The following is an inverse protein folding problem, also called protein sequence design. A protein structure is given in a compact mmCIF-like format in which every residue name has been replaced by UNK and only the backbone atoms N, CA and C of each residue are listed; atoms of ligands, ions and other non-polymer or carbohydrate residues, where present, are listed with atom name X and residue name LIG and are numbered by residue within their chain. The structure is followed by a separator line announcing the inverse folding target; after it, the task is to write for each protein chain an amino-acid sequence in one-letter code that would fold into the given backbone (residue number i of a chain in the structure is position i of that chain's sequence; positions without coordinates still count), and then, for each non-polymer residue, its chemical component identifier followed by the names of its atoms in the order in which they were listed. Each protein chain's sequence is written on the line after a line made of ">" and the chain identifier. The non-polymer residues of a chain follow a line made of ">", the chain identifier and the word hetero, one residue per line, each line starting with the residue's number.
data_IF_661759248945
#
_entry.id   IF_661759248945
#
_cell.length_a   1.000
_cell.length_b   1.000
_cell.length_c   1.000
_cell.angle_alpha   90.00
_cell.angle_beta   90.00
_cell.angle_gamma   90.00
#
_symmetry.space_group_name_H-M   'P 1'
#
loop_
_entity.id
_entity.type
_entity.pdbx_description
1 polymer ?
#
# COMPACT_ATOMS: atom_id res chain seq x y z
N UNK A 1 25.46 6.38 0.07
CA UNK A 1 24.12 6.57 0.30
C UNK A 1 23.55 5.16 -0.03
N UNK A 2 22.23 4.98 1.01
CA UNK A 2 21.34 4.14 0.50
C UNK A 2 21.01 3.69 -1.01
N UNK A 3 20.68 2.37 -1.26
CA UNK A 3 20.56 1.91 -3.16
C UNK A 3 19.61 3.07 -3.36
N UNK A 4 18.37 2.48 -2.53
CA UNK A 4 17.04 3.10 -2.85
C UNK A 4 16.83 5.38 -2.32
N UNK A 5 18.18 5.80 -1.72
CA UNK A 5 17.68 6.60 -1.25
C UNK A 5 16.87 7.64 -2.04
N UNK A 6 16.20 8.88 -1.59
CA UNK A 6 15.27 9.55 -2.59
C UNK A 6 14.00 9.05 -3.38
N UNK A 7 13.83 7.19 -3.37
CA UNK A 7 12.42 7.40 -3.93
C UNK A 7 11.65 7.38 -3.27
N UNK A 8 10.49 7.53 -3.17
CA UNK A 8 9.43 7.93 -2.75
C UNK A 8 8.21 6.55 -2.74
N UNK A 9 7.76 6.09 -1.89
CA UNK A 9 6.72 4.86 -1.90
C UNK A 9 5.38 4.67 -1.39
N UNK A 10 4.52 4.81 -1.90
CA UNK A 10 3.38 4.38 -1.34
C UNK A 10 2.81 3.54 -1.09
N UNK A 11 2.13 2.93 0.21
CA UNK A 11 1.78 1.53 0.40
C UNK A 11 1.19 1.41 1.07
N UNK A 12 0.01 1.04 -0.07
CA UNK A 12 -1.46 0.28 0.20
C UNK A 12 -1.75 -1.12 0.35
N UNK A 13 -0.70 -1.84 0.89
CA UNK A 13 -0.49 -3.30 0.59
C UNK A 13 -0.69 -4.06 2.51
N UNK A 14 -1.87 -4.69 2.31
CA UNK A 14 -2.09 -5.15 3.92
C UNK A 14 -1.62 -6.95 3.92
N UNK A 15 -1.52 -7.64 5.08
CA UNK A 15 -0.89 -8.53 6.17
C UNK A 15 0.15 -8.55 5.64
N UNK A 16 0.67 -10.17 4.74
CA UNK A 16 2.55 -10.18 4.39
C UNK A 16 3.09 -10.19 3.52
N UNK A 17 3.07 -10.31 2.49
CA UNK A 17 3.90 -10.16 0.96
C UNK A 17 4.07 -9.21 0.74
N UNK A 18 2.80 -8.07 0.55
CA UNK A 18 3.23 -6.64 0.10
C UNK A 18 3.70 -5.64 1.13
N UNK A 19 3.62 -5.87 2.65
CA UNK A 19 4.05 -5.00 3.62
C UNK A 19 5.91 -5.82 3.30
N UNK A 20 5.98 -7.01 3.46
CA UNK A 20 7.35 -7.37 3.53
C UNK A 20 8.29 -6.89 2.52
N UNK A 21 7.03 -6.86 0.60
CA UNK A 21 7.97 -6.31 -0.33
C UNK A 21 8.15 -4.76 0.20
N UNK A 22 7.33 -3.80 0.68
CA UNK A 22 7.45 -2.69 0.61
C UNK A 22 8.90 -2.35 2.13
N UNK A 23 8.47 -3.15 3.05
CA UNK A 23 9.84 -3.22 3.78
C UNK A 23 10.96 -3.41 3.54
N UNK A 24 11.22 -4.05 2.38
CA UNK A 24 13.02 -4.11 2.12
C UNK A 24 13.07 -2.96 1.12
N UNK A 25 12.09 -2.47 0.78
CA UNK A 25 12.18 -1.19 -0.22
C UNK A 25 12.64 -0.29 1.12
N UNK A 26 11.91 -0.10 2.25
CA UNK A 26 12.53 1.02 3.41
C UNK A 26 13.65 0.69 3.59
N UNK A 27 14.16 -0.60 3.88
CA UNK A 27 15.68 -0.77 4.55
C UNK A 27 16.48 -0.75 3.52
N UNK A 28 15.75 -0.82 2.28
CA UNK A 28 17.34 -0.13 1.00
C UNK A 28 17.19 1.68 1.09
N UNK A 29 16.68 2.37 1.87
CA UNK A 29 16.72 3.83 1.97
C UNK A 29 15.62 4.20 1.39
N UNK A 30 14.17 3.53 0.88
CA UNK A 30 12.90 4.42 0.54
C UNK A 30 12.61 5.05 1.46
N UNK A 31 11.57 6.27 1.12
CA UNK A 31 10.51 6.92 1.87
C UNK A 31 9.61 5.90 1.88
N UNK A 32 9.10 5.09 2.64
CA UNK A 32 7.78 4.36 2.24
C UNK A 32 6.69 5.27 3.06
N UNK A 33 5.85 5.30 2.65
CA UNK A 33 4.85 5.91 3.79
C UNK A 33 2.93 4.66 3.27
N UNK A 34 3.46 3.98 4.27
CA UNK A 34 1.81 3.26 4.41
C UNK A 34 0.56 3.84 4.58
N UNK A 35 -0.60 3.88 3.55
CA UNK A 35 -1.68 4.09 3.58
C UNK A 35 -2.36 3.12 4.34
N UNK A 36 -2.90 3.32 5.48
CA UNK A 36 -4.11 2.05 6.00
C UNK A 36 -5.40 3.08 6.08
N UNK A 37 -6.46 2.02 6.31
CA UNK A 37 -8.36 2.69 6.10
C UNK A 37 -8.18 2.63 7.57
N UNK A 38 -9.39 3.40 8.52
CA UNK A 38 -9.46 3.87 9.75
C UNK A 38 -9.44 2.65 10.60
N UNK A 39 -9.91 1.44 10.40
CA UNK A 39 -9.85 -0.07 10.71
C UNK A 39 -8.65 -0.30 11.10
N UNK A 40 -7.63 -0.08 10.32
CA UNK A 40 -6.22 -0.16 10.47
C UNK A 40 -5.78 -1.52 9.41
N UNK A 41 -4.82 -1.53 9.24
CA UNK A 41 -3.93 -3.27 8.69
C UNK A 41 -4.72 -4.26 9.61
N UNK A 42 -5.34 -5.40 8.60
CA UNK A 42 -5.63 -6.80 9.30
C UNK A 42 -5.13 -7.61 10.45
N UNK A 43 -3.67 -7.27 10.10
CA UNK A 43 -2.30 -7.91 11.31
C UNK A 43 -2.16 -6.91 12.06
N UNK A 44 -2.81 -5.79 12.19
CA UNK A 44 -2.42 -5.38 13.87
C UNK A 44 -3.33 -5.93 14.55
N UNK A 45 -4.21 -6.66 14.46
CA UNK A 45 -5.62 -7.33 15.27
C UNK A 45 -4.65 -8.94 15.47
N UNK A 46 -3.91 -9.48 15.18
CA UNK A 46 -3.39 -10.51 15.02
C UNK A 46 -2.08 -10.65 15.87
N UNK A 47 -2.31 -11.41 17.02
CA UNK A 47 -1.04 -11.93 17.53
C UNK A 47 -0.91 -10.70 18.28
N UNK A 48 -1.66 -9.82 18.77
CA UNK A 48 -1.80 -8.53 19.93
C UNK A 48 -1.32 -8.55 21.42
N UNK A 49 -0.24 -8.43 21.74
CA UNK A 49 -0.13 -7.89 23.11
C UNK A 49 0.17 -6.68 23.48
N UNK A 50 -0.64 -6.50 24.53
CA UNK A 50 -1.04 -5.42 25.06
C UNK A 50 -1.29 -4.00 24.07
N UNK A 51 -1.79 -4.50 23.16
CA UNK A 51 -2.64 -3.41 22.32
C UNK A 51 -1.32 -3.16 20.68
N UNK A 52 -0.14 -3.78 21.10
CA UNK A 52 0.68 -4.05 19.86
C UNK A 52 0.82 -5.68 18.78
N UNK A 53 0.58 -5.71 17.70
CA UNK A 53 0.78 -6.83 16.87
C UNK A 53 2.33 -6.87 16.68
N UNK A 54 3.35 -7.84 16.93
CA UNK A 54 3.96 -8.38 16.69
C UNK A 54 4.40 -8.70 15.38
N UNK A 55 3.68 -9.15 14.42
CA UNK A 55 3.30 -9.36 13.15
C UNK A 55 2.97 -8.59 12.63
N UNK A 56 2.71 -7.24 12.91
CA UNK A 56 2.64 -6.49 11.68
C UNK A 56 3.68 -5.33 12.07
N UNK A 57 4.26 -5.16 13.18
CA UNK A 57 5.44 -4.59 13.36
C UNK A 57 6.45 -5.10 12.48
N UNK A 58 6.88 -6.66 12.51
CA UNK A 58 7.68 -7.51 12.02
C UNK A 58 8.07 -7.21 10.48
N UNK A 59 6.74 -6.82 9.81
CA UNK A 59 7.09 -6.34 8.36
C UNK A 59 6.45 -5.05 7.81
N UNK A 60 6.34 -3.73 8.99
CA UNK A 60 6.40 -2.85 8.67
C UNK A 60 7.60 -1.78 9.16
N UNK A 61 8.60 -2.46 9.40
CA UNK A 61 9.59 -1.36 10.11
C UNK A 61 9.90 -0.67 9.27
N UNK A 62 10.49 0.88 9.33
CA UNK A 62 11.25 1.79 9.03
C UNK A 62 10.10 2.56 8.07
N UNK A 63 8.90 2.45 7.84
CA UNK A 63 7.95 2.83 7.10
C UNK A 63 7.39 3.91 8.13
N UNK A 64 6.78 4.96 7.23
CA UNK A 64 5.42 6.43 8.25
C UNK A 64 4.66 5.85 7.91
N UNK A 65 3.47 5.98 8.75
CA UNK A 65 1.74 5.64 8.40
C UNK A 65 1.27 7.04 8.17
N UNK A 66 0.07 6.51 7.37
CA UNK A 66 -1.12 7.28 7.33
C UNK A 66 -2.34 6.60 7.23
N UNK A 67 -3.66 7.48 7.93
CA UNK A 67 -4.78 6.56 7.92
C UNK A 67 -5.81 7.43 7.00
N UNK A 68 -6.04 7.14 5.90
CA UNK A 68 -7.13 7.70 5.19
C UNK A 68 -8.02 7.10 4.54
N UNK A 69 -9.62 7.22 4.62
CA UNK A 69 -10.25 6.48 4.24
C UNK A 69 -10.66 7.00 2.95
N UNK A 70 -10.41 5.88 1.72
CA UNK A 70 -10.66 5.73 0.66
C UNK A 70 -12.00 5.63 -0.19
N UNK A 71 -12.91 5.10 1.25
CA UNK A 71 -14.72 5.75 0.76
C UNK A 71 -15.06 7.05 0.97
N UNK A 72 -13.93 7.78 1.08
CA UNK A 72 -14.83 9.28 0.85
C UNK A 72 -14.10 9.85 -0.06
N UNK A 73 -14.34 11.34 -0.71
CA UNK A 73 -13.94 11.59 -1.83
C UNK A 73 -12.24 12.83 -1.29
N UNK A 74 -12.65 12.99 0.22
CA UNK A 74 -11.25 13.60 0.39
C UNK A 74 -9.99 12.67 1.05
N UNK A 75 -10.19 11.52 1.25
CA UNK A 75 -9.53 10.46 1.33
C UNK A 75 -8.59 9.94 0.20
N UNK A 76 -9.83 10.20 -0.88
CA UNK A 76 -9.12 9.63 -2.22
C UNK A 76 -8.36 10.60 -3.18
N UNK A 77 -8.91 11.89 -2.47
CA UNK A 77 -7.74 13.73 -3.13
C UNK A 77 -6.67 13.26 -1.99
N UNK A 78 -6.61 13.28 -0.90
CA UNK A 78 -5.32 12.82 -0.12
C UNK A 78 -4.52 11.79 -0.71
N UNK A 79 -4.70 10.88 -0.71
CA UNK A 79 -4.20 9.83 -1.73
C UNK A 79 -3.09 10.00 -2.87
N UNK A 80 -4.56 10.77 -3.65
CA UNK A 80 -3.85 11.56 -4.83
C UNK A 80 -2.99 12.32 -4.68
N UNK A 81 -2.72 13.02 -3.97
CA UNK A 81 -1.49 13.97 -3.00
C UNK A 81 -0.33 13.58 -3.14
N UNK A 82 -0.14 11.98 -2.43
CA UNK A 82 1.01 11.47 -2.30
C UNK A 82 1.12 10.70 -3.56
N UNK A 83 0.15 10.16 -4.10
CA UNK A 83 0.56 9.97 -5.95
C UNK A 83 1.41 10.79 -6.56
N UNK A 84 0.85 12.10 -6.39
CA UNK A 84 1.64 13.35 -7.14
C UNK A 84 3.50 13.76 -7.03
N UNK A 85 3.58 12.69 -5.90
CA UNK A 85 5.29 12.77 -5.55
C UNK A 85 5.30 11.82 -5.05
N UNK A 86 4.85 10.63 -5.58
CA UNK A 86 5.61 8.93 -5.38
C UNK A 86 6.41 8.34 -7.17
N UNK A 87 7.50 7.47 -6.08
CA UNK A 87 8.03 7.22 -7.69
C UNK A 87 7.33 5.31 -7.79
N UNK A 88 7.08 4.88 -6.51
CA UNK A 88 6.46 3.79 -6.51
C UNK A 88 4.61 3.55 -6.10
N UNK A 89 3.97 2.93 -6.29
CA UNK A 89 2.67 2.78 -5.87
C UNK A 89 2.96 1.39 -5.78
N UNK A 90 2.48 0.95 -4.63
CA UNK A 90 2.29 -0.51 -4.32
C UNK A 90 0.66 -0.83 -3.50
N UNK A 91 -0.21 -1.83 -4.13
CA UNK A 91 -1.41 -2.44 -3.47
C UNK A 91 -1.67 -4.10 -3.26
N UNK A 92 -2.42 -4.16 -2.26
CA UNK A 92 -2.99 -5.74 -2.64
C UNK A 92 -4.09 -6.31 -2.45
N UNK A 93 -4.84 -4.44 -3.18
CA UNK A 93 -6.24 -5.12 -2.91
C UNK A 93 -6.51 -6.34 -4.29
N UNK A 94 -7.69 -6.67 -3.79
CA UNK A 94 -8.17 -7.96 -4.86
C UNK A 94 -8.68 -6.70 -6.27
N UNK A 95 -8.69 -7.91 -7.61
CA UNK A 95 -9.38 -6.75 -8.63
C UNK A 95 -10.56 -5.87 -8.50
N UNK A 96 -10.63 -4.91 -9.51
CA UNK A 96 -12.05 -3.69 -8.65
C UNK A 96 -11.82 -3.24 -7.76
N UNK A 97 -11.09 -3.59 -6.72
CA UNK A 97 -11.11 -2.75 -5.53
C UNK A 97 -10.38 -1.74 -5.89
N UNK A 98 -9.24 -1.63 -6.50
CA UNK A 98 -8.16 -0.63 -6.15
C UNK A 98 -8.64 0.61 -7.17
N UNK A 99 -9.64 0.28 -8.19
CA UNK A 99 -10.23 1.02 -9.12
C UNK A 99 -11.45 1.59 -8.39
N UNK A 100 -11.88 1.42 -7.03
CA UNK A 100 -13.31 1.53 -6.97
C UNK A 100 -12.54 2.87 -5.56
N UNK A 101 -11.48 2.61 -5.05
CA UNK A 101 -10.86 3.83 -3.52
C UNK A 101 -9.71 4.89 -4.48
N UNK A 102 -9.45 4.62 -5.91
CA UNK A 102 -9.05 5.82 -6.37
C UNK A 102 -7.53 5.42 -6.43
N UNK A 103 -7.25 4.08 -6.45
CA UNK A 103 -5.68 3.66 -6.32
C UNK A 103 -5.22 2.19 -7.70
N UNK A 104 -6.14 2.40 -8.72
CA UNK A 104 -6.28 1.85 -9.71
C UNK A 104 -5.27 2.27 -10.65
N UNK A 105 -4.44 0.99 -11.60
CA UNK A 105 -3.82 2.11 -12.59
C UNK A 105 -3.42 3.23 -13.47
N UNK A 106 -5.37 3.15 -13.73
CA UNK A 106 -5.48 4.18 -14.67
C UNK A 106 -5.45 5.31 -14.05
N UNK A 107 -6.25 5.75 -12.71
CA UNK A 107 -6.35 6.65 -12.57
C UNK A 107 -4.64 7.15 -11.86
N UNK A 108 -4.34 6.33 -11.17
CA UNK A 108 -2.84 6.63 -10.68
C UNK A 108 -1.60 7.26 -11.70
N UNK A 109 -1.83 6.90 -13.12
CA UNK A 109 -0.91 6.92 -14.13
C UNK A 109 -1.36 8.26 -14.78
N UNK A 110 -2.72 8.73 -14.60
CA UNK A 110 -3.36 9.68 -15.19
C UNK A 110 -2.65 10.84 -14.94
N UNK A 111 -2.92 10.55 -13.38
CA UNK A 111 -2.17 11.35 -12.81
C UNK A 111 -0.56 11.56 -12.17
N UNK A 112 -0.23 10.69 -12.33
CA UNK A 112 1.36 10.62 -12.37
C UNK A 112 2.31 9.42 -13.44
N UNK A 113 2.42 9.73 -14.59
CA UNK A 113 2.81 9.39 -15.63
C UNK A 113 4.20 8.78 -15.35
N UNK A 114 4.87 9.12 -14.22
CA UNK A 114 6.35 7.98 -14.44
C UNK A 114 6.21 7.36 -13.09
N UNK A 115 5.03 6.87 -12.32
CA UNK A 115 5.11 6.24 -11.05
C UNK A 115 4.85 4.93 -11.79
N UNK A 116 5.90 4.05 -11.13
CA UNK A 116 5.57 2.51 -11.22
C UNK A 116 4.70 2.02 -9.99
N UNK A 117 3.32 1.27 -10.87
CA UNK A 117 2.42 0.85 -10.06
C UNK A 117 2.57 -0.79 -10.17
N UNK A 118 2.28 -1.09 -9.06
CA UNK A 118 2.51 -2.48 -8.80
C UNK A 118 1.27 -2.85 -7.98
N UNK A 119 0.54 -3.82 -8.32
CA UNK A 119 -0.54 -4.73 -8.14
C UNK A 119 -0.12 -6.17 -7.55
N UNK A 120 -0.24 -6.69 -6.19
CA UNK A 120 -0.14 -7.84 -5.85
C UNK A 120 -1.42 -8.41 -5.92
N UNK A 121 -1.52 -9.92 -6.53
CA UNK A 121 -2.62 -10.45 -6.58
C UNK A 121 -2.45 -11.59 -6.43
N UNK A 122 -3.17 -12.40 -5.82
CA UNK A 122 -3.14 -14.44 -5.42
C UNK A 122 -2.99 -14.92 -6.95
N UNK A 123 -3.79 -14.61 -7.43
CA UNK A 123 -4.06 -15.85 -8.93
C UNK A 123 -4.34 -14.66 -10.23
N UNK A 124 -3.58 -13.41 -9.85
CA UNK A 124 -3.84 -12.08 -11.09
C UNK A 124 -4.79 -11.44 -11.62
N UNK A 125 -4.98 -10.57 -12.27
CA UNK A 125 -5.85 -9.85 -12.59
C UNK A 125 -6.96 -10.31 -13.50
N UNK A 126 -7.27 -10.85 -13.78
CA UNK A 126 -8.36 -11.54 -14.52
C UNK A 126 -9.02 -13.14 -14.32
N UNK A 127 -8.17 -13.11 -13.02
CA UNK A 127 -8.48 -14.50 -12.03
C UNK A 127 -9.85 -14.22 -10.88
N UNK A 128 -10.96 -14.27 -11.81
CA UNK A 128 -12.49 -14.68 -11.22
C UNK A 128 -12.26 -15.74 -9.93
N UNK A 129 -12.97 -15.20 -8.55
CA UNK A 129 -13.09 -16.14 -7.70
C UNK A 129 -13.54 -17.34 -8.29
N UNK A 130 -13.36 -18.64 -8.31
CA UNK A 130 -14.20 -19.33 -8.57
C UNK A 130 -15.14 -19.52 -7.82
N UNK A 131 -16.58 -19.31 -8.11
CA UNK A 131 -17.83 -20.41 -8.01
C UNK A 131 -17.95 -21.40 -8.18
N UNK A 132 -17.02 -22.09 -7.68
CA UNK A 132 -17.79 -23.50 -7.64
C UNK A 132 -18.40 -24.36 -6.26
#
# INVERSE_FOLDING_TARGET
>A
PPPLAGIRVVDLTHHLGGPLATMYLAQLGADVVKVEPPEGDGWRHVDSVRGESRVFHAVNRGKRGIVLDLATPEGREALGRLVDRADVMVHSFTPGVAERLGAGPEEALARNPRLVHCSLSAFGPEARRGTD
#
